data_IF_470628033658
#
_entry.id   IF_470628033658
#
_cell.length_a   1.000
_cell.length_b   1.000
_cell.length_c   1.000
_cell.angle_alpha   90.00
_cell.angle_beta   90.00
_cell.angle_gamma   90.00
#
_symmetry.space_group_name_H-M   'P 1'
#
loop_
_entity.id
_entity.type
_entity.pdbx_description
1 polymer ?
#
# COMPACT_ATOMS: atom_id res chain seq x y z
N UNK A 1 -18.85 5.64 -26.57
CA UNK A 1 -18.38 6.61 -25.25
C UNK A 1 -18.91 7.61 -24.51
N UNK A 2 -19.64 7.79 -23.48
CA UNK A 2 -20.63 8.48 -23.01
C UNK A 2 -19.43 10.34 -23.41
N UNK A 3 -19.66 11.15 -23.50
CA UNK A 3 -19.08 12.25 -23.24
C UNK A 3 -18.63 12.57 -21.37
N UNK A 4 -17.37 13.19 -21.35
CA UNK A 4 -16.95 13.20 -19.85
C UNK A 4 -17.92 14.54 -19.77
N UNK A 5 -18.40 14.02 -18.52
CA UNK A 5 -19.52 15.17 -17.19
C UNK A 5 -18.18 16.05 -16.41
N UNK A 6 -18.91 17.18 -16.64
CA UNK A 6 -18.40 17.92 -15.14
C UNK A 6 -19.21 17.58 -13.67
N UNK A 7 -18.66 17.58 -12.72
CA UNK A 7 -19.40 17.27 -11.48
C UNK A 7 -19.25 18.48 -10.75
N UNK A 8 -19.71 19.09 -9.93
CA UNK A 8 -19.40 19.57 -8.37
C UNK A 8 -19.53 18.82 -7.41
N UNK A 9 -18.52 18.87 -6.14
CA UNK A 9 -18.27 17.88 -5.38
C UNK A 9 -17.92 19.03 -4.48
N UNK A 10 -18.11 17.79 -2.92
CA UNK A 10 -18.05 18.69 -1.80
C UNK A 10 -16.44 17.76 -0.94
N UNK A 11 -15.76 18.39 -0.47
CA UNK A 11 -14.08 17.87 -0.03
C UNK A 11 -14.12 17.80 1.36
N UNK A 12 -14.31 16.37 2.18
CA UNK A 12 -14.12 16.82 3.61
C UNK A 12 -12.63 16.57 3.62
N UNK A 13 -11.46 16.68 3.65
CA UNK A 13 -9.79 16.73 3.85
C UNK A 13 -9.14 16.92 5.04
N UNK A 14 -8.67 15.05 5.43
CA UNK A 14 -7.88 16.07 7.11
C UNK A 14 -6.77 16.59 6.61
N UNK A 15 -6.42 17.86 7.63
CA UNK A 15 -5.60 18.89 7.71
C UNK A 15 -4.88 18.84 8.67
N UNK A 16 -3.35 18.54 9.12
CA UNK A 16 -2.95 18.23 9.89
C UNK A 16 -1.37 19.17 9.51
N UNK A 17 -0.90 19.75 10.88
CA UNK A 17 0.14 20.70 10.20
C UNK A 17 1.33 20.29 10.30
N UNK A 18 1.56 19.14 11.41
CA UNK A 18 2.90 17.87 11.47
C UNK A 18 2.38 17.03 12.33
N UNK A 19 3.33 15.98 12.32
CA UNK A 19 2.85 14.97 13.62
C UNK A 19 2.53 15.32 15.33
N UNK A 20 3.06 16.08 15.69
CA UNK A 20 2.74 17.03 17.20
C UNK A 20 1.27 17.43 17.11
N UNK A 21 0.84 18.23 16.12
CA UNK A 21 -0.38 18.78 16.09
C UNK A 21 -1.74 17.91 15.56
N UNK A 22 -2.67 18.21 16.50
CA UNK A 22 -3.95 18.23 16.21
C UNK A 22 -4.57 18.44 15.17
N UNK A 23 -4.96 17.56 14.11
CA UNK A 23 -5.65 17.37 13.22
C UNK A 23 -7.19 17.62 13.01
N UNK A 24 -7.63 18.18 12.00
CA UNK A 24 -8.91 18.30 11.93
C UNK A 24 -9.30 17.90 10.55
N UNK A 25 -10.78 17.60 10.17
CA UNK A 25 -11.22 17.45 8.90
C UNK A 25 -12.03 19.38 8.46
N UNK A 26 -11.41 19.39 6.90
CA UNK A 26 -11.89 20.97 7.06
C UNK A 26 -12.69 20.49 5.57
N UNK A 27 -13.15 21.57 5.44
CA UNK A 27 -14.44 21.61 4.23
C UNK A 27 -13.93 22.11 2.71
N UNK A 28 -14.27 21.97 1.57
CA UNK A 28 -13.62 22.59 0.64
C UNK A 28 -14.50 22.36 -1.04
N UNK A 29 -14.86 23.20 -1.21
CA UNK A 29 -16.16 22.93 -2.63
C UNK A 29 -15.36 23.44 -3.92
N UNK A 30 -14.99 22.07 -4.70
CA UNK A 30 -14.76 22.26 -5.88
C UNK A 30 -15.73 21.94 -6.69
N UNK A 31 -15.57 22.88 -8.11
CA UNK A 31 -16.83 22.94 -8.74
C UNK A 31 -16.18 22.58 -10.07
N UNK A 32 -17.30 21.88 -11.20
CA UNK A 32 -16.43 22.01 -12.94
C UNK A 32 -14.94 20.54 -12.74
N UNK A 33 -15.43 19.83 -11.56
CA UNK A 33 -14.21 18.71 -11.76
C UNK A 33 -14.76 17.49 -13.41
N UNK A 34 -13.77 17.34 -13.75
CA UNK A 34 -14.12 16.13 -15.13
C UNK A 34 -14.28 14.81 -14.82
N UNK A 35 -15.30 14.07 -14.60
CA UNK A 35 -15.35 12.59 -14.50
C UNK A 35 -14.43 12.00 -15.45
N UNK A 36 -13.65 12.08 -16.22
CA UNK A 36 -12.86 11.54 -16.73
C UNK A 36 -11.08 11.87 -16.19
N UNK A 37 -11.08 12.72 -14.96
CA UNK A 37 -10.15 13.24 -14.24
C UNK A 37 -9.62 12.15 -13.40
N UNK A 38 -8.33 11.85 -13.22
CA UNK A 38 -8.18 11.33 -11.99
C UNK A 38 -8.29 11.33 -10.52
N UNK A 39 -9.07 10.52 -9.33
CA UNK A 39 -8.83 11.39 -7.91
C UNK A 39 -7.61 12.13 -7.84
N UNK A 40 -6.75 11.85 -8.41
CA UNK A 40 -5.27 13.04 -8.01
C UNK A 40 -5.29 13.96 -8.95
N UNK A 41 -6.07 14.03 -9.86
CA UNK A 41 -5.95 15.39 -10.82
C UNK A 41 -6.57 16.05 -10.44
N UNK A 42 -8.15 15.64 -9.69
CA UNK A 42 -8.70 16.34 -8.79
C UNK A 42 -8.38 16.92 -7.71
N UNK A 43 -7.28 16.64 -6.92
CA UNK A 43 -6.75 17.03 -5.71
C UNK A 43 -5.70 18.27 -6.19
N UNK A 44 -5.08 17.63 -7.32
CA UNK A 44 -4.31 19.34 -8.20
C UNK A 44 -4.96 20.23 -8.40
N UNK A 45 -6.29 19.80 -9.33
CA UNK A 45 -7.21 21.33 -9.50
C UNK A 45 -7.55 22.23 -7.91
N UNK A 46 -8.06 21.12 -7.01
CA UNK A 46 -8.06 21.78 -5.61
C UNK A 46 -6.72 22.67 -4.84
N UNK A 47 -6.08 22.11 -5.16
CA UNK A 47 -4.15 22.85 -5.28
C UNK A 47 -4.08 24.11 -5.78
N UNK A 48 -4.52 24.02 -6.84
CA UNK A 48 -4.24 25.24 -8.30
C UNK A 48 -5.51 26.17 -7.14
N UNK A 49 -6.66 25.94 -7.51
CA UNK A 49 -7.49 26.76 -6.44
C UNK A 49 -6.79 27.65 -5.07
N UNK A 50 -6.47 26.79 -4.30
CA UNK A 50 -6.11 27.25 -2.76
C UNK A 50 -4.87 28.07 -3.61
N UNK A 51 -4.02 27.37 -3.94
CA UNK A 51 -3.13 28.64 -4.11
C UNK A 51 -3.33 29.99 -4.95
N UNK A 52 -3.69 29.80 -6.15
CA UNK A 52 -4.83 31.20 -6.40
C UNK A 52 -5.34 32.06 -5.46
N UNK A 53 -6.25 31.86 -4.19
CA UNK A 53 -6.61 32.38 -3.26
C UNK A 53 -5.56 32.43 -2.42
N UNK A 54 -4.17 31.75 -2.22
CA UNK A 54 -3.39 32.58 -1.31
C UNK A 54 -3.59 31.85 -0.07
N UNK A 55 -3.86 30.40 -0.31
CA UNK A 55 -4.33 28.93 1.33
C UNK A 55 -3.11 28.49 0.93
N UNK A 56 -3.36 27.74 1.75
CA UNK A 56 -1.57 26.86 1.86
C UNK A 56 -2.30 25.29 1.31
N UNK A 57 -2.03 24.65 0.16
CA UNK A 57 -1.78 23.81 -0.73
C UNK A 57 -2.35 22.16 0.47
N UNK A 58 -3.29 21.40 -0.20
CA UNK A 58 -3.00 19.92 0.59
C UNK A 58 -1.47 19.28 0.30
N UNK A 59 -1.47 18.55 1.27
CA UNK A 59 -0.20 17.86 1.36
C UNK A 59 -0.53 16.42 0.67
N UNK A 60 -0.14 15.56 0.08
CA UNK A 60 -0.23 13.99 -0.33
C UNK A 60 0.53 13.69 -1.11
N UNK A 61 0.77 12.16 -1.01
CA UNK A 61 1.94 11.57 -1.89
C UNK A 61 1.33 11.13 -3.21
N UNK A 62 1.93 11.43 -4.11
CA UNK A 62 1.93 10.95 -5.04
C UNK A 62 3.32 11.11 -6.03
N UNK A 63 3.63 10.00 -7.14
CA UNK A 63 4.62 9.56 -7.92
C UNK A 63 4.60 9.21 -9.41
N UNK A 64 4.28 8.03 -9.45
CA UNK A 64 4.15 7.38 -10.74
C UNK A 64 3.00 7.58 -11.30
N UNK A 65 1.67 7.40 -10.59
CA UNK A 65 0.53 7.93 -10.90
C UNK A 65 0.13 6.54 -12.06
N UNK A 66 0.73 5.61 -12.00
CA UNK A 66 0.28 4.08 -12.85
C UNK A 66 0.53 2.94 -12.04
N UNK A 67 0.12 3.42 -10.44
CA UNK A 67 -0.30 2.10 -10.01
C UNK A 67 0.60 1.13 -9.22
N UNK A 68 1.85 1.71 -9.29
CA UNK A 68 3.07 0.69 -9.34
C UNK A 68 3.84 0.97 -7.88
N UNK A 69 4.04 2.39 -8.07
CA UNK A 69 4.73 2.73 -6.88
C UNK A 69 4.45 2.59 -5.04
N UNK A 70 3.28 2.43 -5.22
CA UNK A 70 1.98 2.46 -3.36
C UNK A 70 2.21 3.38 -3.23
N UNK A 71 2.95 5.07 -3.47
CA UNK A 71 2.78 5.99 -2.81
C UNK A 71 1.94 6.70 -2.54
N UNK A 72 0.75 6.60 -3.41
CA UNK A 72 -0.74 7.40 -3.44
C UNK A 72 -1.47 7.29 -1.97
N UNK A 73 -1.11 6.66 -1.18
CA UNK A 73 -2.08 6.03 -0.23
C UNK A 73 -2.62 6.83 0.96
N UNK A 74 -4.61 6.85 0.30
CA UNK A 74 -4.90 7.57 0.84
C UNK A 74 -6.45 6.70 1.06
N UNK A 75 -7.14 7.30 2.41
CA UNK A 75 -8.45 6.82 3.05
C UNK A 75 -9.69 7.67 1.96
N UNK A 76 -10.41 6.81 1.15
CA UNK A 76 -11.25 7.49 1.02
C UNK A 76 -12.66 6.97 1.07
N UNK A 77 -14.30 7.95 1.81
CA UNK A 77 -15.08 7.38 2.28
C UNK A 77 -15.20 6.17 2.79
N UNK A 78 -14.12 5.99 3.90
CA UNK A 78 -13.74 5.07 4.89
C UNK A 78 -13.34 3.87 3.73
N UNK A 79 -12.79 3.83 2.74
CA UNK A 79 -11.86 2.62 2.28
C UNK A 79 -10.49 3.13 1.69
N UNK A 80 -9.59 2.25 2.07
CA UNK A 80 -8.46 2.36 1.67
C UNK A 80 -8.02 2.68 -0.15
N UNK A 81 -7.50 3.28 -0.65
CA UNK A 81 -7.62 3.46 -2.14
C UNK A 81 -8.65 4.09 -2.44
N UNK A 82 -10.09 3.98 -2.03
CA UNK A 82 -11.52 4.40 -2.48
C UNK A 82 -12.66 3.80 -2.45
N UNK A 83 -13.66 4.01 -3.20
CA UNK A 83 -14.86 2.97 -3.39
C UNK A 83 -14.52 1.36 -4.26
N UNK A 84 -13.76 1.77 -5.46
CA UNK A 84 -13.05 0.86 -6.45
C UNK A 84 -12.51 -0.53 -5.95
N UNK A 85 -12.64 -1.42 -6.46
CA UNK A 85 -11.20 -2.68 -5.89
C UNK A 85 -10.17 -3.05 -6.72
N UNK A 86 -9.52 -3.31 -6.50
CA UNK A 86 -7.78 -3.93 -7.20
C UNK A 86 -7.17 -3.08 -7.59
N UNK A 87 -7.64 -1.74 -7.49
CA UNK A 87 -6.88 0.24 -7.64
C UNK A 87 -6.39 0.44 -7.09
N UNK A 88 -5.29 1.65 -7.25
CA UNK A 88 -4.71 2.09 -5.94
C UNK A 88 -5.05 3.52 -6.00
N UNK A 89 -5.16 4.62 -5.60
CA UNK A 89 -5.68 5.93 -5.59
C UNK A 89 -5.60 6.77 -6.81
N UNK A 90 -4.30 6.50 -7.68
CA UNK A 90 -4.00 7.55 -8.41
C UNK A 90 -4.95 6.90 -9.77
N UNK A 91 -5.27 5.45 -10.15
CA UNK A 91 -6.17 4.86 -10.61
C UNK A 91 -7.62 5.14 -11.01
N UNK A 92 -7.89 5.75 -9.26
CA UNK A 92 -9.45 5.68 -9.45
C UNK A 92 -9.90 7.47 -9.78
N UNK A 93 -10.98 7.27 -11.14
CA UNK A 93 -11.50 8.04 -11.46
C UNK A 93 -12.30 8.94 -11.07
N UNK A 94 -12.89 10.17 -11.10
CA UNK A 94 -13.85 11.31 -10.47
C UNK A 94 -15.57 10.79 -11.24
N UNK A 95 -15.28 9.56 -12.31
CA UNK A 95 -16.85 8.76 -12.59
C UNK A 95 -16.65 8.35 -11.91
N UNK A 96 -16.53 7.62 -10.90
CA UNK A 96 -16.88 6.96 -9.47
C UNK A 96 -17.73 7.47 -8.40
N UNK A 97 -17.82 9.48 -8.75
CA UNK A 97 -18.72 9.93 -8.03
C UNK A 97 -19.60 10.68 -8.63
N UNK A 98 -20.71 11.09 -8.11
CA UNK A 98 -21.85 11.72 -8.24
C UNK A 98 -21.78 13.71 -8.16
N UNK A 99 -22.25 14.35 -8.95
CA UNK A 99 -22.39 15.57 -8.60
C UNK A 99 -23.56 15.78 -7.52
N UNK A 100 -22.79 16.62 -6.55
CA UNK A 100 -22.95 17.27 -5.48
C UNK A 100 -22.95 16.56 -4.21
N UNK A 101 -22.31 14.99 -4.58
CA UNK A 101 -21.14 14.30 -3.64
C UNK A 101 -20.56 14.76 -2.71
N UNK A 102 -20.44 14.35 -1.20
CA UNK A 102 -19.10 14.72 -0.25
C UNK A 102 -18.50 13.39 0.12
N UNK A 103 -17.26 13.89 -0.45
CA UNK A 103 -15.96 13.22 -0.15
C UNK A 103 -15.32 13.40 0.95
N UNK A 104 -14.99 12.64 1.66
CA UNK A 104 -14.22 12.56 2.85
C UNK A 104 -12.53 11.36 2.62
N UNK A 105 -11.54 12.29 2.89
CA UNK A 105 -10.25 12.31 2.68
C UNK A 105 -9.42 12.28 3.77
N UNK A 106 -8.73 10.97 3.87
CA UNK A 106 -7.73 11.20 5.44
C UNK A 106 -6.46 10.26 4.69
N UNK A 107 -5.52 10.45 5.70
CA UNK A 107 -4.63 9.81 5.64
C UNK A 107 -4.58 8.28 6.43
N UNK A 108 -3.66 7.38 6.17
CA UNK A 108 -3.30 6.66 6.53
C UNK A 108 -3.88 6.26 8.63
N UNK A 109 -4.59 5.59 8.75
CA UNK A 109 -5.13 5.22 10.08
C UNK A 109 -4.46 4.53 10.69
N UNK A 110 -3.02 4.47 11.04
CA UNK A 110 -2.34 3.45 11.45
C UNK A 110 -1.05 4.46 12.50
N UNK A 111 -1.21 3.97 13.81
CA UNK A 111 0.25 3.91 14.67
C UNK A 111 1.01 4.29 14.49
N UNK A 112 1.23 2.99 13.48
CA UNK A 112 2.70 2.27 12.87
C UNK A 112 3.11 3.50 11.97
N UNK A 113 2.56 4.62 11.37
CA UNK A 113 2.37 5.26 10.37
C UNK A 113 2.00 6.86 10.55
N UNK A 114 2.83 7.36 10.83
CA UNK A 114 2.38 8.52 11.79
C UNK A 114 2.20 9.43 10.90
N UNK A 115 1.55 10.68 10.67
CA UNK A 115 1.36 11.46 10.12
C UNK A 115 2.08 12.35 9.65
N UNK A 116 2.83 12.94 8.88
CA UNK A 116 3.74 13.79 8.26
C UNK A 116 3.21 15.08 8.03
N UNK A 117 2.24 15.19 7.40
CA UNK A 117 1.68 16.48 7.07
C UNK A 117 0.45 16.21 6.16
N UNK A 118 -0.82 16.69 6.55
CA UNK A 118 -2.28 16.17 6.22
C UNK A 118 -2.70 14.96 6.05
N UNK A 119 -2.16 14.59 4.69
CA UNK A 119 -2.48 13.34 4.33
C UNK A 119 -1.50 12.50 4.04
N UNK A 120 0.05 13.14 4.15
CA UNK A 120 0.89 12.25 3.75
C UNK A 120 1.62 11.66 5.82
N UNK A 121 1.83 10.17 5.49
CA UNK A 121 2.48 9.51 6.46
C UNK A 121 3.66 9.01 6.50
N UNK A 122 4.39 9.00 7.38
CA UNK A 122 5.66 8.17 7.03
C UNK A 122 5.82 6.60 7.16
N UNK A 123 6.25 5.95 6.45
CA UNK A 123 6.04 4.67 5.75
C UNK A 123 7.48 3.82 6.27
N UNK A 124 8.45 4.50 6.97
CA UNK A 124 9.66 4.13 6.30
C UNK A 124 10.02 2.89 7.49
N UNK A 125 9.02 2.70 8.52
CA UNK A 125 8.44 0.85 9.11
C UNK A 125 8.42 -0.18 7.79
N UNK A 126 8.22 0.09 6.71
CA UNK A 126 8.27 -0.74 6.12
C UNK A 126 9.55 -1.39 5.29
N UNK A 127 10.40 0.33 5.04
CA UNK A 127 11.74 -0.26 4.67
C UNK A 127 12.60 -0.46 5.34
N UNK A 128 12.22 -0.30 6.71
CA UNK A 128 13.74 -1.20 7.84
C UNK A 128 12.54 -2.76 7.72
N UNK A 129 11.11 -3.09 7.86
CA UNK A 129 11.25 -4.46 7.64
C UNK A 129 11.90 -5.00 6.56
N UNK A 130 11.82 -4.13 4.91
CA UNK A 130 12.25 -4.64 4.05
C UNK A 130 13.75 -5.32 3.99
N UNK A 131 14.65 -4.06 4.79
CA UNK A 131 15.62 -4.26 4.98
C UNK A 131 16.37 -5.36 5.79
N UNK A 132 15.24 -5.60 7.03
CA UNK A 132 15.53 -6.76 7.93
C UNK A 132 15.80 -8.17 7.25
N UNK A 133 15.00 -7.83 5.92
CA UNK A 133 15.24 -9.72 5.26
C UNK A 133 14.89 -9.79 3.65
N UNK A 134 14.38 -8.48 3.40
CA UNK A 134 13.34 -8.42 1.52
C UNK A 134 14.18 -8.35 0.57
N UNK A 135 15.17 -9.52 0.46
CA UNK A 135 17.03 -9.33 -0.28
C UNK A 135 17.20 -10.90 -0.48
N UNK A 136 17.74 -10.74 -1.92
CA UNK A 136 18.71 -11.47 -2.33
C UNK A 136 20.09 -11.51 -2.16
N UNK A 137 21.24 -12.31 -1.64
CA UNK A 137 23.00 -12.30 -1.54
C UNK A 137 23.80 -13.17 -2.91
N UNK A 138 22.68 -14.04 -3.09
CA UNK A 138 22.64 -15.14 -4.43
C UNK A 138 23.34 -14.17 -5.33
N UNK A 139 24.41 -14.59 -6.31
CA UNK A 139 25.01 -14.45 -7.22
C UNK A 139 24.29 -14.68 -8.13
N UNK A 140 23.72 -14.38 -9.08
CA UNK A 140 22.38 -14.56 -10.43
C UNK A 140 22.90 -14.03 -11.21
N UNK A 141 24.00 -13.04 -11.59
CA UNK A 141 24.56 -12.72 -12.74
C UNK A 141 25.72 -13.52 -13.53
N UNK A 142 25.38 -13.77 -14.76
CA UNK A 142 26.58 -14.04 -15.57
C UNK A 142 26.78 -15.47 -15.76
N UNK A 143 26.18 -16.79 -15.07
CA UNK A 143 26.66 -17.95 -15.49
C UNK A 143 25.50 -18.39 -16.12
N UNK A 144 26.05 -19.37 -16.96
CA UNK A 144 25.02 -20.09 -18.06
C UNK A 144 24.49 -21.51 -17.39
N UNK A 145 23.24 -21.54 -17.66
CA UNK A 145 22.19 -22.84 -16.57
C UNK A 145 22.70 -24.28 -17.11
N UNK A 146 23.11 -25.04 -16.04
CA UNK A 146 23.72 -26.26 -16.24
C UNK A 146 22.25 -26.90 -16.75
N UNK A 147 23.04 -27.61 -18.01
CA UNK A 147 21.92 -28.59 -18.66
C UNK A 147 21.01 -29.31 -17.93
N UNK A 148 21.51 -29.75 -16.48
CA UNK A 148 20.69 -30.88 -15.84
C UNK A 148 19.86 -30.06 -14.76
N UNK A 149 19.95 -29.11 -14.77
CA UNK A 149 19.67 -27.79 -13.65
C UNK A 149 17.98 -28.29 -13.48
N UNK A 150 17.20 -28.35 -12.41
CA UNK A 150 15.66 -29.29 -11.91
C UNK A 150 15.04 -27.68 -12.46
N UNK A 151 13.99 -27.28 -13.11
CA UNK A 151 13.18 -26.28 -13.27
C UNK A 151 12.57 -26.26 -12.30
N UNK A 152 12.56 -24.44 -11.89
CA UNK A 152 11.46 -24.47 -10.69
C UNK A 152 10.32 -24.37 -11.25
N UNK A 153 9.29 -25.73 -10.19
CA UNK A 153 7.75 -25.98 -10.65
C UNK A 153 6.58 -24.49 -11.00
N UNK A 154 6.12 -24.10 -12.06
CA UNK A 154 5.76 -23.61 -12.94
C UNK A 154 4.59 -22.90 -11.18
N UNK A 155 4.03 -23.68 -10.52
CA UNK A 155 3.08 -23.22 -9.74
C UNK A 155 3.28 -22.16 -8.52
N UNK A 156 5.25 -22.69 -8.20
CA UNK A 156 5.67 -22.44 -7.22
C UNK A 156 6.23 -20.66 -7.98
N UNK A 157 6.68 -21.02 -9.41
CA UNK A 157 7.21 -19.55 -10.10
C UNK A 157 5.66 -18.38 -9.97
N UNK A 158 4.28 -18.96 -10.39
CA UNK A 158 3.39 -17.60 -10.34
C UNK A 158 3.33 -17.58 -8.88
N UNK A 159 2.89 -18.20 -7.81
CA UNK A 159 2.96 -17.82 -6.53
C UNK A 159 3.84 -16.89 -6.18
N UNK A 160 5.38 -16.66 -6.17
CA UNK A 160 6.23 -16.10 -5.60
C UNK A 160 6.23 -15.03 -6.84
N UNK A 161 5.91 -15.03 -7.62
CA UNK A 161 5.54 -13.65 -8.65
C UNK A 161 3.96 -12.84 -8.56
N UNK A 162 3.42 -13.81 -7.77
CA UNK A 162 2.24 -12.76 -7.31
C UNK A 162 2.02 -12.30 -6.04
N UNK A 163 3.19 -13.12 -5.09
CA UNK A 163 3.23 -12.42 -3.79
C UNK A 163 4.40 -11.19 -4.20
N UNK A 164 5.51 -10.96 -5.33
CA UNK A 164 6.28 -10.19 -5.67
C UNK A 164 5.35 -9.17 -6.37
N UNK A 165 4.09 -9.01 -6.62
CA UNK A 165 3.41 -7.94 -7.27
C UNK A 165 3.33 -6.67 -5.59
N UNK A 166 3.55 -7.03 -4.80
CA UNK A 166 3.66 -6.17 -3.56
C UNK A 166 3.95 -4.94 -3.69
N UNK A 167 3.19 -3.97 -3.68
CA UNK A 167 4.08 -2.68 -4.09
C UNK A 167 3.94 -1.14 -2.80
N UNK A 168 4.10 -2.21 -1.52
CA UNK A 168 4.14 -1.86 -0.09
C UNK A 168 3.66 -0.40 -0.08
N UNK A 169 1.98 -0.38 -0.47
CA UNK A 169 1.62 1.15 0.16
C UNK A 169 1.14 1.16 0.95
N UNK A 170 0.45 0.33 2.29
CA UNK A 170 0.35 0.13 3.51
C UNK A 170 -1.35 0.13 3.19
N UNK A 171 -2.19 -0.30 2.38
CA UNK A 171 -3.37 -0.75 2.97
C UNK A 171 -4.03 -1.46 3.51
N UNK A 172 -3.16 -2.84 3.50
CA UNK A 172 -3.05 -3.92 4.27
C UNK A 172 -3.10 -3.41 5.87
N UNK A 173 -2.51 -2.21 6.10
CA UNK A 173 -2.04 -2.19 7.81
C UNK A 173 -3.61 -0.94 8.16
N UNK A 174 -3.86 0.26 6.98
CA UNK A 174 -4.78 0.34 7.08
C UNK A 174 -6.05 0.92 7.35
N UNK A 175 -6.68 -0.39 6.38
CA UNK A 175 -7.81 -1.34 6.62
C UNK A 175 -7.75 -2.27 7.85
N UNK A 176 -6.57 -2.83 8.30
CA UNK A 176 -6.82 -3.59 9.27
C UNK A 176 -6.83 -3.17 10.86
N UNK A 177 -8.13 -3.97 11.64
CA UNK A 177 -8.22 -3.38 13.25
C UNK A 177 -7.02 -3.20 13.88
N UNK A 178 -6.31 -4.13 14.08
CA UNK A 178 -4.94 -3.81 14.81
C UNK A 178 -4.04 -3.38 14.32
N UNK A 179 -3.58 -2.20 12.78
CA UNK A 179 -2.80 -2.55 12.45
C UNK A 179 -1.59 -3.35 11.80
N UNK A 180 -2.09 -4.49 11.28
CA UNK A 180 -1.01 -5.21 11.28
C UNK A 180 -0.49 -5.72 9.80
N UNK A 181 0.64 -5.79 10.15
CA UNK A 181 1.85 -5.71 8.47
C UNK A 181 2.00 -7.19 8.03
N UNK A 182 1.39 -7.95 8.37
CA UNK A 182 2.08 -9.38 8.34
C UNK A 182 1.36 -10.01 7.01
N UNK A 183 0.59 -9.12 6.15
CA UNK A 183 0.41 -9.34 4.72
C UNK A 183 1.04 -8.96 4.15
N UNK A 184 1.98 -7.66 4.24
CA UNK A 184 3.17 -7.30 3.83
C UNK A 184 4.62 -8.18 3.90
N UNK A 185 4.69 -8.57 5.29
CA UNK A 185 5.91 -9.19 4.80
C UNK A 185 5.44 -10.52 4.37
N UNK A 186 4.58 -11.18 4.77
CA UNK A 186 3.95 -12.12 3.87
C UNK A 186 4.62 -12.72 3.10
N UNK A 187 3.71 -11.12 1.95
CA UNK A 187 4.42 -11.30 0.63
C UNK A 187 5.30 -11.22 0.35
N UNK A 188 6.63 -11.03 1.04
CA UNK A 188 7.95 -10.49 0.95
C UNK A 188 8.64 -11.89 0.98
N UNK A 189 8.56 -12.76 2.39
CA UNK A 189 8.80 -14.01 2.69
C UNK A 189 8.28 -15.12 1.96
N UNK A 190 7.01 -14.87 1.46
CA UNK A 190 6.63 -16.08 0.03
C UNK A 190 7.41 -15.59 -1.22
N UNK A 191 7.67 -14.68 -1.63
CA UNK A 191 8.77 -14.54 -2.80
C UNK A 191 9.46 -15.45 -2.86
N UNK A 192 10.21 -15.31 -1.78
CA UNK A 192 11.86 -15.68 -1.92
C UNK A 192 11.70 -17.08 -1.14
N UNK A 193 10.69 -17.39 -0.68
CA UNK A 193 10.68 -19.10 -0.05
C UNK A 193 10.33 -19.84 -1.34
N UNK A 194 9.45 -19.23 -2.27
CA UNK A 194 9.34 -20.19 -3.49
C UNK A 194 10.30 -20.24 -4.42
N UNK A 195 11.01 -19.03 -4.38
CA UNK A 195 12.19 -19.36 -5.72
C UNK A 195 13.48 -19.85 -5.16
N UNK A 196 14.29 -20.79 -5.81
CA UNK A 196 15.99 -21.00 -5.20
C UNK A 196 16.35 -19.88 -4.69
N UNK A 197 16.55 -18.80 -5.61
CA UNK A 197 17.32 -17.66 -4.88
C UNK A 197 17.17 -17.26 -3.64
N UNK A 198 15.81 -17.29 -2.97
CA UNK A 198 15.45 -17.08 -1.71
C UNK A 198 16.24 -18.39 -0.61
N UNK A 199 16.60 -19.17 -1.05
CA UNK A 199 16.84 -20.50 -0.11
C UNK A 199 17.78 -20.08 0.82
N UNK A 200 18.79 -19.70 0.44
CA UNK A 200 20.27 -19.20 1.17
C UNK A 200 19.79 -18.24 2.59
N UNK A 201 19.45 -17.36 2.66
CA UNK A 201 19.00 -16.42 3.38
C UNK A 201 17.34 -16.94 4.37
N UNK A 202 16.64 -17.61 3.91
CA UNK A 202 15.22 -18.30 3.82
C UNK A 202 15.03 -18.43 5.71
N UNK A 203 15.43 -18.71 6.35
CA UNK A 203 15.31 -19.24 7.83
C UNK A 203 16.14 -17.52 8.45
N UNK A 204 16.81 -17.27 8.20
CA UNK A 204 17.26 -15.82 8.95
C UNK A 204 16.30 -14.38 8.30
N UNK A 205 15.72 -14.42 6.88
CA UNK A 205 14.99 -13.87 6.33
C UNK A 205 13.73 -13.46 7.01
N UNK A 206 12.67 -15.03 7.33
CA UNK A 206 11.54 -14.63 8.21
C UNK A 206 12.21 -14.49 9.59
N UNK A 207 12.75 -14.89 10.18
CA UNK A 207 13.39 -14.24 11.69
C UNK A 207 13.01 -12.73 12.27
N UNK A 208 14.30 -12.27 11.32
CA UNK A 208 14.30 -10.86 11.17
C UNK A 208 13.21 -9.88 10.43
N UNK A 209 12.90 -10.33 9.83
CA UNK A 209 11.56 -9.34 9.46
C UNK A 209 10.06 -9.70 9.94
N UNK A 210 10.13 -10.82 10.45
CA UNK A 210 8.83 -10.92 11.93
C UNK A 210 9.47 -10.08 13.20
N UNK A 211 10.50 -10.38 13.20
CA UNK A 211 10.98 -9.22 14.51
C UNK A 211 11.14 -7.85 14.46
N UNK A 212 11.16 -7.45 13.06
CA UNK A 212 11.42 -6.01 12.87
C UNK A 212 10.19 -5.16 12.61
N UNK A 213 9.00 -6.22 12.17
CA UNK A 213 7.11 -6.13 12.09
C UNK A 213 7.27 -5.87 13.31
N UNK A 214 7.24 -6.62 14.48
CA UNK A 214 7.05 -6.22 16.05
C UNK A 214 7.79 -5.25 16.81
N UNK A 215 8.84 -5.03 16.23
CA UNK A 215 9.31 -3.45 16.27
C UNK A 215 8.81 -2.27 16.41
N UNK A 216 8.94 -2.58 15.24
CA UNK A 216 7.99 -1.67 14.45
C UNK A 216 6.53 -1.12 14.90
N UNK A 217 5.89 -2.43 15.94
CA UNK A 217 4.78 -1.55 16.52
C UNK A 217 3.83 -1.84 15.98
N UNK A 218 3.66 -2.93 14.84
CA UNK A 218 2.69 -3.37 13.72
C UNK A 218 1.69 -4.40 14.68
N UNK A 219 0.92 -4.32 14.86
CA UNK A 219 -0.25 -5.20 15.65
C UNK A 219 -0.34 -6.85 14.52
N UNK A 220 -0.93 -7.60 16.40
CA UNK A 220 -1.14 -8.85 15.62
C UNK A 220 -2.25 -9.23 14.34
N UNK A 221 -2.24 -10.00 13.85
CA UNK A 221 -3.37 -10.87 12.78
C UNK A 221 -4.42 -11.31 14.02
N UNK A 222 -5.36 -10.76 13.50
CA UNK A 222 -6.69 -11.73 14.03
C UNK A 222 -7.58 -12.35 12.56
N UNK A 223 -6.89 -12.49 11.90
CA UNK A 223 -7.22 -12.98 10.76
C UNK A 223 -8.71 -12.80 9.68
N UNK A 224 -8.94 -11.10 9.81
CA UNK A 224 -10.22 -10.91 9.35
C UNK A 224 -9.94 -10.70 7.99
N UNK A 225 -8.94 -11.18 7.36
CA UNK A 225 -9.47 -10.82 5.59
C UNK A 225 -9.44 -9.97 5.48
N UNK A 226 -9.46 -8.62 5.86
CA UNK A 226 -10.19 -7.27 5.07
C UNK A 226 -8.63 -6.47 3.94
N UNK A 227 -7.34 -7.29 4.62
CA UNK A 227 -6.37 -6.65 3.96
C UNK A 227 -5.97 -7.45 2.48
N UNK A 228 -6.72 -8.49 2.41
CA UNK A 228 -6.64 -9.23 1.37
C UNK A 228 -7.62 -8.46 0.11
N UNK A 229 -8.62 -8.07 0.77
CA UNK A 229 -10.17 -7.80 0.05
C UNK A 229 -9.69 -6.27 -0.55
N UNK A 230 -8.93 -5.59 0.27
CA UNK A 230 -8.48 -3.82 0.37
C UNK A 230 -7.19 -3.57 -0.71
N UNK A 231 -6.62 -4.81 -1.47
CA UNK A 231 -5.25 -4.96 -1.68
C UNK A 231 -4.95 -4.71 -3.40
N UNK A 232 -4.80 -3.60 -3.31
CA UNK A 232 -4.67 -3.14 -4.64
C UNK A 232 -4.05 -4.08 -5.93
N UNK A 233 -3.10 -4.84 -5.30
CA UNK A 233 -2.78 -6.10 -5.66
C UNK A 233 -3.16 -7.26 -5.65
N UNK A 234 -4.20 -7.88 -4.81
CA UNK A 234 -4.90 -9.25 -5.28
C UNK A 234 -4.02 -10.00 -3.95
N UNK A 235 -2.81 -9.31 -3.29
CA UNK A 235 -2.10 -10.69 -1.98
C UNK A 235 -2.87 -11.00 -1.58
N UNK A 236 -3.20 -12.45 -1.40
CA UNK A 236 -3.65 -13.54 -0.63
C UNK A 236 -2.71 -14.01 1.01
N UNK A 237 -4.22 -14.37 1.44
CA UNK A 237 -3.86 -14.32 2.35
C UNK A 237 -2.99 -16.13 2.74
N UNK A 238 -2.68 -16.45 1.94
CA UNK A 238 -2.09 -18.01 2.01
C UNK A 238 -0.42 -17.19 2.42
N UNK A 239 0.17 -15.91 1.88
CA UNK A 239 1.47 -15.68 2.14
C UNK A 239 1.57 -15.27 3.79
N UNK A 240 0.58 -15.63 4.41
CA UNK A 240 0.46 -15.02 6.08
C UNK A 240 0.64 -16.72 6.46
N UNK A 241 -0.31 -17.74 5.92
CA UNK A 241 0.02 -18.88 6.01
C UNK A 241 1.58 -19.54 5.78
N UNK A 242 1.95 -19.09 4.67
CA UNK A 242 3.10 -19.49 4.34
C UNK A 242 4.12 -19.25 5.11
N UNK A 243 4.22 -17.64 5.44
CA UNK A 243 5.41 -16.80 6.10
C UNK A 243 5.06 -17.88 7.71
N UNK A 244 3.79 -17.80 8.43
CA UNK A 244 3.59 -18.63 9.55
C UNK A 244 4.61 -19.72 9.78
N UNK A 245 4.61 -20.93 8.58
CA UNK A 245 5.19 -21.97 8.57
C UNK A 245 6.86 -21.50 8.50
N UNK A 246 7.17 -20.85 7.83
CA UNK A 246 8.49 -21.02 7.75
C UNK A 246 9.26 -20.13 8.75
N UNK A 247 8.53 -19.69 9.36
CA UNK A 247 8.69 -18.58 10.88
C UNK A 247 8.92 -19.85 12.08
N UNK A 248 7.71 -21.02 12.07
CA UNK A 248 7.76 -21.92 12.56
C UNK A 248 9.01 -23.08 12.45
N UNK A 249 9.19 -23.42 11.30
CA UNK A 249 10.14 -23.79 10.71
C UNK A 249 11.85 -23.42 11.19
N UNK A 250 12.13 -22.31 11.01
CA UNK A 250 13.03 -21.17 11.71
C UNK A 250 12.99 -21.33 12.91
N UNK A 251 12.63 -21.48 13.61
CA UNK A 251 12.48 -21.11 15.28
C UNK A 251 12.94 -22.77 16.05
N UNK A 252 12.41 -23.63 14.68
CA UNK A 252 12.69 -25.19 15.34
C UNK A 252 14.58 -25.70 14.83
N UNK A 253 15.37 -24.71 14.41
CA UNK A 253 16.15 -25.02 13.87
C UNK A 253 17.48 -24.42 14.84
#
# INVERSE_FOLDING_TARGET
MSAAKNININLKIWRQKNASSKGSMETYKLDNVSTASSFLEMLDQLNEQLINERKEPIAFDHDCREGICGMCSLYINGRAHGPDTGITTCQLHMRMFNDGDTIYIEPWRSKAFPVIKDLVVDRTAFDRIQQAGGFVSVNTSGNTIDANSIPVPKDDADKAFEAAACIGCGACVATCKNGSAMLFVGAKVSQYALLPQGKVEATQRVLNMVRQMDEEGFGNCTNTGACEIECPKGISLENIARMNREFLKASLK
#
